data_IF_090839430625
#
_entry.id   IF_090839430625
#
_cell.length_a   1.000
_cell.length_b   1.000
_cell.length_c   1.000
_cell.angle_alpha   90.00
_cell.angle_beta   90.00
_cell.angle_gamma   90.00
#
_symmetry.space_group_name_H-M   'P 1'
#
loop_
_entity.id
_entity.type
_entity.pdbx_description
1 polymer ?
#
# COMPACT_ATOMS: atom_id res chain seq x y z
N UNK A 1 11.85 6.30 17.54
CA UNK A 1 11.56 6.98 16.05
C UNK A 1 12.41 8.48 15.58
N UNK A 2 13.33 7.76 14.73
CA UNK A 2 13.83 9.36 14.13
C UNK A 2 13.35 10.10 14.11
N UNK A 3 14.09 11.67 14.67
CA UNK A 3 13.31 13.01 14.39
C UNK A 3 12.62 13.73 13.31
N UNK A 4 12.60 13.46 11.99
CA UNK A 4 12.35 13.84 10.61
C UNK A 4 11.23 12.76 10.36
N UNK A 5 11.33 11.81 10.92
CA UNK A 5 10.20 10.95 10.88
C UNK A 5 8.95 10.98 11.94
N UNK A 6 8.92 12.02 12.58
CA UNK A 6 8.17 11.93 13.96
C UNK A 6 6.71 12.46 13.52
N UNK A 7 6.83 12.99 12.56
CA UNK A 7 5.34 12.99 11.89
C UNK A 7 4.27 12.15 10.90
N UNK A 8 5.78 11.36 10.26
CA UNK A 8 4.81 10.45 9.40
C UNK A 8 3.37 10.16 9.46
N UNK A 9 3.24 9.58 10.54
CA UNK A 9 1.66 9.51 11.06
C UNK A 9 0.72 10.03 10.48
N UNK A 10 1.10 11.82 10.45
CA UNK A 10 0.50 13.07 10.28
C UNK A 10 0.10 13.01 8.37
N UNK A 11 0.99 12.59 7.96
CA UNK A 11 1.55 12.76 6.20
C UNK A 11 0.33 11.08 5.85
N UNK A 12 0.33 9.78 6.59
CA UNK A 12 -0.49 8.64 6.38
C UNK A 12 -1.75 8.89 6.94
N UNK A 13 -2.60 10.17 7.43
CA UNK A 13 -3.86 10.58 7.12
C UNK A 13 -4.22 10.62 5.83
N UNK A 14 -3.11 11.38 4.72
CA UNK A 14 -3.56 12.18 3.31
C UNK A 14 -4.31 10.26 2.82
N UNK A 15 -4.44 9.06 3.17
CA UNK A 15 -4.79 7.89 2.81
C UNK A 15 -5.86 8.05 3.23
N UNK A 16 -6.47 8.41 4.12
CA UNK A 16 -8.33 8.79 4.15
C UNK A 16 -8.78 9.38 2.84
N UNK A 17 -8.72 10.58 2.82
CA UNK A 17 -8.73 11.31 1.11
C UNK A 17 -8.62 10.56 0.28
N UNK A 18 -7.52 10.08 -0.10
CA UNK A 18 -7.05 8.84 -1.08
C UNK A 18 -7.91 8.18 -1.13
N UNK A 19 -8.16 7.31 -0.32
CA UNK A 19 -8.68 5.88 -0.32
C UNK A 19 -10.30 6.29 -0.68
N UNK A 20 -11.09 7.11 -0.37
CA UNK A 20 -12.00 7.69 -0.46
C UNK A 20 -12.27 7.99 -2.37
N UNK A 21 -11.45 8.65 -2.48
CA UNK A 21 -11.33 9.55 -3.84
C UNK A 21 -11.22 7.90 -4.99
N UNK A 22 -10.09 7.75 -4.70
CA UNK A 22 -9.82 6.41 -5.37
C UNK A 22 -10.60 5.21 -5.92
N UNK A 23 -11.86 5.01 -4.13
CA UNK A 23 -12.58 3.72 -4.45
C UNK A 23 -13.82 4.87 -5.00
N UNK A 24 -14.04 5.71 -4.91
CA UNK A 24 -15.51 6.69 -4.78
C UNK A 24 -16.56 6.09 -5.71
N UNK A 25 -16.02 5.97 -7.04
CA UNK A 25 -16.97 5.30 -8.14
C UNK A 25 -17.05 4.12 -8.29
N UNK A 26 -15.73 3.42 -7.40
CA UNK A 26 -16.52 1.87 -7.79
C UNK A 26 -16.71 1.52 -6.40
N UNK A 27 -16.77 2.35 -5.28
CA UNK A 27 -17.17 1.36 -3.93
C UNK A 27 -18.45 1.88 -3.46
N UNK A 28 -18.11 3.35 -3.16
CA UNK A 28 -19.21 4.51 -2.18
C UNK A 28 -19.82 5.29 -2.77
N UNK A 29 -20.16 5.67 -3.99
CA UNK A 29 -21.04 5.85 -4.52
C UNK A 29 -22.00 4.68 -5.00
N UNK A 30 -22.30 3.58 -4.73
CA UNK A 30 -23.02 2.88 -5.15
C UNK A 30 -23.67 2.13 -3.57
N UNK A 31 -23.24 2.82 -2.55
CA UNK A 31 -23.84 2.68 -1.20
C UNK A 31 -25.44 3.34 -1.00
N UNK A 32 -26.21 3.05 -0.70
CA UNK A 32 -26.43 1.87 0.35
C UNK A 32 -26.98 0.48 -0.66
N UNK A 33 -27.16 1.14 -1.89
CA UNK A 33 -27.90 -0.30 -2.71
C UNK A 33 -26.81 -1.56 -3.01
N UNK A 34 -25.42 -0.95 -3.65
CA UNK A 34 -24.39 -1.67 -4.47
C UNK A 34 -25.24 -2.18 -5.52
N UNK A 35 -26.50 -2.48 -5.53
CA UNK A 35 -27.09 -2.47 -7.34
C UNK A 35 -26.53 -4.06 -7.45
N UNK A 36 -25.96 -4.87 -7.11
CA UNK A 36 -25.53 -6.18 -7.43
C UNK A 36 -24.25 -6.05 -8.11
N UNK A 37 -23.45 -4.75 -7.96
CA UNK A 37 -22.63 -5.23 -8.81
C UNK A 37 -20.98 -4.97 -7.89
N UNK A 38 -21.57 -5.30 -6.39
CA UNK A 38 -20.43 -5.29 -5.06
C UNK A 38 -21.08 -6.54 -4.73
N UNK A 39 -20.09 -7.56 -4.29
CA UNK A 39 -20.17 -9.20 -3.97
C UNK A 39 -20.27 -8.98 -2.22
N UNK A 40 -20.36 -9.84 -1.38
CA UNK A 40 -19.83 -9.99 -0.23
C UNK A 40 -18.37 -10.01 -0.25
N UNK A 41 -17.46 -10.84 -0.96
CA UNK A 41 -16.13 -11.02 -0.81
C UNK A 41 -15.69 -9.58 -0.90
N UNK A 42 -16.04 -8.41 -1.84
CA UNK A 42 -15.74 -7.08 -2.06
C UNK A 42 -15.37 -6.61 -0.80
N UNK A 43 -16.90 -6.66 -0.05
CA UNK A 43 -16.89 -5.52 1.14
C UNK A 43 -16.05 -5.95 2.28
N UNK A 44 -15.87 -8.03 2.47
CA UNK A 44 -14.84 -8.31 3.26
C UNK A 44 -13.62 -7.52 2.83
N UNK A 45 -13.04 -7.61 1.95
CA UNK A 45 -11.47 -6.58 1.42
C UNK A 45 -11.66 -5.62 1.80
N UNK A 46 -12.65 -4.65 1.57
CA UNK A 46 -13.21 -3.42 1.76
C UNK A 46 -12.92 -2.73 3.19
N UNK A 47 -13.47 -4.02 4.05
CA UNK A 47 -13.24 -3.93 5.62
C UNK A 47 -11.88 -4.44 6.19
N UNK A 48 -11.44 -5.00 5.68
CA UNK A 48 -10.13 -5.93 6.32
C UNK A 48 -9.28 -4.47 5.98
N UNK A 49 -8.87 -4.10 4.74
CA UNK A 49 -8.01 -3.19 4.16
C UNK A 49 -8.31 -2.13 4.64
N UNK A 50 -9.38 -1.59 5.29
CA UNK A 50 -9.99 -0.16 6.03
C UNK A 50 -9.09 -0.13 7.34
N UNK A 51 -9.24 -1.50 7.86
CA UNK A 51 -8.52 -1.99 9.05
C UNK A 51 -7.34 -1.63 9.15
N UNK A 52 -6.18 -2.48 8.19
CA UNK A 52 -5.21 -2.26 7.67
C UNK A 52 -4.88 -0.73 7.96
N UNK A 53 -5.31 -0.22 6.69
CA UNK A 53 -4.71 1.27 6.13
C UNK A 53 -5.14 2.23 8.12
N UNK A 54 -6.25 1.65 8.71
CA UNK A 54 -6.17 2.76 9.88
C UNK A 54 -4.69 2.37 11.10
N UNK A 55 -4.52 1.05 10.90
CA UNK A 55 -3.03 0.26 11.56
C UNK A 55 -1.76 1.03 10.87
N UNK A 56 -2.20 1.45 9.78
CA UNK A 56 -1.01 2.26 9.45
C UNK A 56 -0.44 3.58 9.51
N UNK A 57 -1.83 4.35 10.00
CA UNK A 57 -2.13 5.64 10.13
C UNK A 57 -1.77 5.65 11.74
N UNK A 58 -2.45 4.58 12.90
CA UNK A 58 -2.22 4.75 13.69
C UNK A 58 -0.70 4.41 14.30
N UNK A 59 -0.85 3.45 13.96
CA UNK A 59 1.27 3.34 14.74
C UNK A 59 2.19 3.81 14.64
N UNK A 60 1.96 4.97 13.35
CA UNK A 60 3.04 5.94 14.06
C UNK A 60 2.42 7.06 14.75
N UNK A 61 1.76 7.41 14.92
CA UNK A 61 0.96 8.34 15.95
C UNK A 61 0.89 7.76 17.23
N UNK A 62 0.71 6.66 17.73
CA UNK A 62 0.73 6.43 19.25
C UNK A 62 2.43 6.00 19.68
N UNK A 63 2.93 5.89 18.46
CA UNK A 63 5.00 6.21 18.76
C UNK A 63 4.84 7.63 19.27
N UNK A 64 4.16 8.53 18.30
CA UNK A 64 4.71 10.28 18.71
C UNK A 64 4.39 10.14 19.31
N UNK A 65 2.98 9.94 19.93
CA UNK A 65 2.62 10.48 21.36
C UNK A 65 2.52 9.22 22.50
N UNK A 66 3.72 8.39 22.51
CA UNK A 66 4.69 7.71 23.24
C UNK A 66 3.83 6.66 24.00
N UNK A 67 2.58 6.26 23.12
CA UNK A 67 1.95 5.45 23.64
C UNK A 67 2.40 3.98 22.87
N UNK A 68 3.43 3.36 23.73
CA UNK A 68 3.93 1.86 23.28
C UNK A 68 3.79 0.80 23.95
N UNK A 69 2.93 1.31 24.31
CA UNK A 69 2.32 -0.13 25.37
C UNK A 69 1.17 -0.39 24.02
N UNK A 70 0.22 0.49 23.54
CA UNK A 70 -0.71 0.31 22.41
C UNK A 70 -0.07 0.36 20.97
N UNK A 71 0.86 0.70 20.59
CA UNK A 71 1.55 -0.19 19.77
C UNK A 71 2.38 -1.40 19.66
N UNK A 72 2.92 -1.43 20.22
CA UNK A 72 2.95 -3.10 21.08
C UNK A 72 1.48 -4.40 20.65
N UNK A 73 0.70 -3.96 21.46
CA UNK A 73 -0.46 -4.72 21.69
C UNK A 73 -1.07 -4.40 20.24
N UNK A 74 -1.52 -3.03 19.20
CA UNK A 74 -1.88 -3.43 17.83
C UNK A 74 -0.67 -3.99 17.03
N UNK A 75 0.69 -4.08 17.31
CA UNK A 75 0.88 -4.58 16.34
C UNK A 75 1.05 -6.35 16.31
N UNK A 76 0.87 -6.55 17.41
CA UNK A 76 0.68 -8.51 17.53
C UNK A 76 -0.79 -8.67 17.20
N UNK A 77 -2.00 -7.52 16.73
CA UNK A 77 -2.88 -7.92 16.51
C UNK A 77 -2.54 -7.28 14.90
N UNK A 78 -1.74 -7.03 14.23
CA UNK A 78 -1.42 -7.02 12.73
C UNK A 78 -0.97 -7.95 11.98
N UNK A 79 -0.50 -9.11 13.08
CA UNK A 79 -0.41 -10.21 12.47
C UNK A 79 -1.61 -11.30 11.72
N UNK A 80 -2.23 -11.00 12.41
CA UNK A 80 -3.76 -11.35 11.84
C UNK A 80 -4.83 -10.93 11.33
N UNK A 81 -4.45 -9.00 11.29
CA UNK A 81 -5.25 -8.46 10.04
C UNK A 81 -4.04 -8.64 8.83
N UNK A 82 -3.21 -8.44 8.54
CA UNK A 82 -2.18 -8.87 7.44
C UNK A 82 -2.55 -9.99 6.76
N UNK A 83 -2.53 -11.41 7.84
CA UNK A 83 -2.90 -12.47 6.98
C UNK A 83 -5.04 -12.61 6.67
N UNK A 84 -5.37 -12.05 7.27
CA UNK A 84 -6.59 -11.77 6.93
C UNK A 84 -6.95 -10.81 5.62
N UNK A 85 -5.76 -9.89 5.04
CA UNK A 85 -5.80 -9.05 4.00
C UNK A 85 -5.13 -9.96 2.84
N UNK A 86 -4.48 -10.38 2.80
CA UNK A 86 -3.86 -11.29 2.22
C UNK A 86 -4.75 -12.46 1.32
N UNK A 87 -5.47 -13.45 2.69
CA UNK A 87 -6.65 -14.09 2.08
C UNK A 87 -7.72 -13.51 1.41
N UNK A 88 -7.94 -12.05 1.74
CA UNK A 88 -9.28 -10.99 1.09
C UNK A 88 -8.95 -10.66 -0.47
N UNK A 89 -7.86 -11.15 -0.77
CA UNK A 89 -7.75 -10.57 -2.49
C UNK A 89 -7.96 -12.04 -3.03
N UNK A 90 -7.95 -13.69 -2.29
CA UNK A 90 -7.92 -14.41 -3.12
C UNK A 90 -9.60 -14.75 -4.08
N UNK A 91 -10.81 -14.26 -3.56
CA UNK A 91 -11.80 -14.80 -4.08
C UNK A 91 -12.20 -13.77 -5.31
N UNK A 92 -11.25 -12.13 -5.44
CA UNK A 92 -11.40 -10.95 -6.09
C UNK A 92 -10.46 -11.72 -7.04
N UNK A 93 -9.32 -12.01 -6.90
CA UNK A 93 -8.63 -12.95 -8.06
C UNK A 93 -8.57 -13.67 -8.87
N UNK A 94 -9.09 -14.26 -8.15
CA UNK A 94 -10.20 -15.55 -8.57
C UNK A 94 -11.25 -14.98 -9.92
N UNK A 95 -12.19 -14.57 -9.51
CA UNK A 95 -13.29 -13.63 -10.35
C UNK A 95 -12.73 -12.89 -11.44
N UNK A 96 -11.69 -12.10 -11.34
CA UNK A 96 -10.86 -11.48 -12.24
C UNK A 96 -9.77 -12.65 -13.64
N UNK A 97 -9.74 -13.48 -12.60
CA UNK A 97 -8.85 -14.08 -13.57
C UNK A 97 -9.61 -14.44 -15.15
N UNK A 98 -8.14 -14.33 -15.91
CA UNK A 98 -8.99 -14.38 -17.67
C UNK A 98 -9.91 -12.92 -17.95
N UNK A 99 -9.85 -12.27 -17.54
CA UNK A 99 -10.79 -11.07 -17.62
C UNK A 99 -10.05 -10.06 -18.47
N UNK A 100 -9.18 -9.52 -16.99
CA UNK A 100 -8.40 -8.56 -17.22
C UNK A 100 -6.91 -8.49 -16.26
N UNK A 101 -6.27 -7.43 -16.26
CA UNK A 101 -4.68 -7.44 -15.44
C UNK A 101 -4.92 -7.45 -13.99
N UNK A 102 -6.34 -7.21 -13.84
CA UNK A 102 -6.12 -7.27 -11.65
C UNK A 102 -4.85 -8.57 -11.07
N UNK A 103 -5.73 -9.61 -11.36
CA UNK A 103 -5.07 -10.82 -10.94
C UNK A 103 -3.60 -10.85 -10.97
N UNK A 104 -3.14 -10.40 -11.41
CA UNK A 104 -1.57 -10.01 -12.45
C UNK A 104 -0.97 -9.08 -11.39
N UNK A 105 -1.93 -7.73 -11.36
CA UNK A 105 -1.29 -6.53 -10.36
C UNK A 105 -1.61 -7.00 -9.05
N UNK A 106 -2.32 -7.81 -8.44
CA UNK A 106 -2.99 -7.89 -7.22
C UNK A 106 -1.79 -8.70 -6.84
N UNK A 107 -1.08 -9.72 -7.78
CA UNK A 107 -0.17 -10.89 -7.10
C UNK A 107 0.77 -10.41 -6.67
N UNK A 108 1.45 -8.96 -7.44
CA UNK A 108 2.71 -8.32 -7.19
C UNK A 108 2.27 -7.45 -6.18
N UNK A 109 1.59 -6.70 -5.64
CA UNK A 109 1.25 -6.03 -4.74
C UNK A 109 1.51 -7.01 -3.42
N UNK A 110 0.55 -8.52 -3.49
CA UNK A 110 0.78 -9.25 -2.17
C UNK A 110 1.87 -9.75 -2.30
N UNK A 111 2.58 -9.70 -3.12
CA UNK A 111 4.32 -10.20 -3.15
C UNK A 111 5.09 -9.42 -2.04
N UNK A 112 4.65 -8.34 -3.26
CA UNK A 112 5.66 -6.47 -1.64
C UNK A 112 4.97 -6.79 -0.68
N UNK A 113 3.57 -6.59 -0.62
CA UNK A 113 3.24 -6.71 0.76
C UNK A 113 4.08 -7.67 1.63
N UNK A 114 3.95 -8.88 1.37
CA UNK A 114 4.83 -9.97 2.08
C UNK A 114 5.90 -10.02 2.25
N UNK A 115 6.82 -9.20 1.02
CA UNK A 115 8.34 -9.35 1.11
C UNK A 115 8.48 -8.06 2.84
N UNK A 116 8.11 -6.77 2.24
CA UNK A 116 7.97 -5.79 3.10
C UNK A 116 7.67 -5.80 4.70
N UNK A 117 6.47 -6.75 4.71
CA UNK A 117 5.71 -6.92 6.40
C UNK A 117 6.78 -8.02 6.68
N UNK A 118 7.12 -9.29 6.08
CA UNK A 118 8.12 -10.02 6.79
C UNK A 118 10.02 -9.42 7.06
N UNK A 119 10.11 -8.47 6.32
CA UNK A 119 11.44 -7.83 6.57
C UNK A 119 11.16 -6.75 7.66
N UNK A 120 9.99 -5.96 7.84
CA UNK A 120 9.50 -5.30 8.99
C UNK A 120 9.82 -5.48 10.11
N UNK A 121 8.51 -7.09 10.39
CA UNK A 121 8.82 -8.11 11.44
C UNK A 121 10.15 -8.56 11.80
N UNK A 122 10.87 -8.79 10.65
CA UNK A 122 12.23 -9.28 11.14
C UNK A 122 13.30 -8.44 11.37
N UNK A 123 13.29 -7.02 11.01
CA UNK A 123 13.79 -6.27 11.74
C UNK A 123 12.84 -5.35 13.37
N UNK A 124 12.52 -5.35 13.64
CA UNK A 124 11.62 -4.94 14.79
C UNK A 124 12.22 -4.48 15.51
N UNK A 125 13.69 -5.05 15.94
CA UNK A 125 14.17 -4.51 17.38
C UNK A 125 15.37 -3.57 16.77
N UNK A 126 15.34 -3.13 15.22
CA UNK A 126 16.43 -1.78 14.50
C UNK A 126 14.56 -0.99 14.03
N UNK A 127 14.60 0.07 15.24
CA UNK A 127 13.72 1.06 14.87
C UNK A 127 13.73 1.51 13.39
N UNK A 128 14.71 1.92 12.99
CA UNK A 128 15.17 2.82 11.76
C UNK A 128 14.63 1.72 10.85
N UNK A 129 14.71 0.78 10.82
CA UNK A 129 15.17 -0.27 9.18
C UNK A 129 13.31 -0.95 9.44
N UNK A 130 13.02 -1.07 10.51
CA UNK A 130 11.43 -1.72 10.70
C UNK A 130 10.37 -0.17 10.19
N UNK A 131 10.38 0.78 10.72
CA UNK A 131 9.97 2.25 10.05
C UNK A 131 10.05 2.46 8.64
N UNK A 132 11.33 2.26 7.94
CA UNK A 132 11.09 2.34 7.11
C UNK A 132 10.66 1.15 5.94
N UNK A 133 10.61 -0.07 6.20
CA UNK A 133 9.84 -1.24 5.85
C UNK A 133 8.16 -1.19 5.68
N UNK A 134 7.87 -0.29 6.72
CA UNK A 134 6.68 -0.03 7.11
C UNK A 134 6.10 1.13 6.43
N UNK A 135 6.98 2.18 5.93
CA UNK A 135 7.01 3.20 4.96
C UNK A 135 6.60 3.01 3.61
N UNK A 136 7.38 1.62 3.49
CA UNK A 136 7.30 0.93 1.87
C UNK A 136 6.24 0.29 1.75
N UNK A 137 5.57 -0.56 2.59
CA UNK A 137 4.00 -1.42 2.75
C UNK A 137 3.11 -0.18 2.42
N UNK A 138 3.34 0.89 3.23
CA UNK A 138 2.24 1.93 3.09
C UNK A 138 2.09 2.49 1.12
N UNK A 139 3.20 2.56 1.12
CA UNK A 139 3.34 3.30 -0.95
C UNK A 139 2.66 2.24 -1.68
N UNK A 140 2.55 0.97 -1.46
CA UNK A 140 1.45 0.11 -2.14
C UNK A 140 0.57 0.41 -2.26
N UNK A 141 0.26 0.96 -0.77
CA UNK A 141 -1.65 1.38 -1.40
C UNK A 141 -1.78 1.93 -2.14
N UNK A 142 -0.44 3.11 -2.69
CA UNK A 142 -0.83 4.31 -3.64
C UNK A 142 -1.24 3.90 -4.66
N UNK A 143 -0.68 2.75 -4.99
CA UNK A 143 -0.93 1.60 -6.91
C UNK A 143 -2.53 1.99 -6.86
N UNK A 144 -2.79 1.05 -5.87
CA UNK A 144 -4.40 0.63 -6.37
C UNK A 144 -5.42 2.24 -6.39
N UNK A 145 -4.90 2.98 -5.10
CA UNK A 145 -6.13 4.70 -5.26
C UNK A 145 -5.46 5.18 -6.31
N UNK A 146 -4.50 5.37 -6.69
CA UNK A 146 -4.38 6.60 -7.92
C UNK A 146 -4.48 6.15 -8.90
N UNK A 147 -4.19 4.68 -9.22
CA UNK A 147 -4.61 4.00 -10.82
C UNK A 147 -6.09 4.51 -10.78
N UNK A 148 -6.99 4.25 -9.67
CA UNK A 148 -8.56 4.23 -10.21
C UNK A 148 -9.06 5.71 -10.02
N UNK A 149 -8.24 7.00 -9.36
CA UNK A 149 -8.37 8.47 -9.64
C UNK A 149 -7.87 8.65 -10.53
N UNK A 150 -6.62 8.10 -11.61
CA UNK A 150 -6.32 8.45 -12.65
C UNK A 150 -7.04 7.89 -13.79
N UNK A 151 -7.75 6.85 -13.58
CA UNK A 151 -8.52 5.83 -14.88
C UNK A 151 -10.07 6.40 -14.90
N UNK A 152 -10.60 6.86 -13.19
CA UNK A 152 -11.75 7.49 -13.44
C UNK A 152 -12.25 9.18 -13.46
N UNK A 153 -10.96 9.88 -12.57
CA UNK A 153 -11.34 11.33 -13.08
C UNK A 153 -10.47 11.79 -13.91
N UNK A 154 -9.66 11.24 -14.18
CA UNK A 154 -8.16 11.91 -15.14
C UNK A 154 -9.00 11.51 -16.61
N UNK A 155 -9.53 10.41 -16.99
CA UNK A 155 -9.59 9.95 -18.00
C UNK A 155 -8.89 8.86 -18.63
N UNK A 156 -7.38 8.99 -18.19
CA UNK A 156 -6.56 7.94 -18.69
C UNK A 156 -6.33 6.85 -18.95
N UNK A 157 -6.51 6.18 -19.85
CA UNK A 157 -6.88 4.90 -19.78
C UNK A 157 -5.75 3.97 -19.69
N UNK A 158 -5.73 2.79 -19.63
CA UNK A 158 -4.70 1.87 -19.85
C UNK A 158 -2.97 2.35 -19.33
N UNK A 159 -2.21 2.44 -20.02
CA UNK A 159 -0.77 2.81 -19.36
C UNK A 159 -0.94 3.57 -18.66
N UNK A 160 -1.37 4.77 -18.55
CA UNK A 160 -1.40 5.88 -17.68
C UNK A 160 -2.02 5.41 -16.41
N UNK A 161 -3.13 4.58 -16.54
CA UNK A 161 -3.70 4.47 -15.12
C UNK A 161 -2.51 3.72 -14.00
N UNK A 162 -1.97 2.99 -14.71
CA UNK A 162 -1.09 1.65 -14.47
C UNK A 162 0.13 2.27 -13.67
N UNK A 163 0.66 2.96 -14.76
CA UNK A 163 2.14 3.16 -14.24
C UNK A 163 2.78 4.27 -13.97
N UNK A 164 1.94 5.69 -13.89
CA UNK A 164 1.72 7.08 -13.11
C UNK A 164 2.07 6.36 -11.83
N UNK A 165 0.87 5.68 -11.28
CA UNK A 165 1.35 5.35 -9.83
C UNK A 165 2.67 5.11 -9.18
N UNK A 166 2.86 4.15 -9.82
CA UNK A 166 4.39 3.32 -9.76
C UNK A 166 5.65 4.11 -10.17
N UNK A 167 5.47 5.20 -10.96
CA UNK A 167 6.32 6.09 -10.97
C UNK A 167 6.72 7.27 -10.31
N UNK A 168 5.23 7.83 -9.44
CA UNK A 168 5.04 8.38 -8.07
C UNK A 168 5.57 7.51 -6.93
N UNK A 169 5.43 6.66 -7.17
CA UNK A 169 6.31 5.63 -5.83
C UNK A 169 7.56 5.48 -6.10
N UNK A 170 8.48 5.21 -7.19
CA UNK A 170 9.74 5.51 -7.29
C UNK A 170 10.44 6.84 -7.64
N UNK A 171 9.54 7.74 -7.93
CA UNK A 171 9.85 9.33 -7.27
C UNK A 171 10.10 9.56 -5.80
N UNK A 172 9.06 9.28 -5.00
CA UNK A 172 9.26 9.35 -3.45
C UNK A 172 9.95 8.62 -3.12
N UNK A 173 10.58 6.94 -3.47
CA UNK A 173 12.05 6.59 -3.13
C UNK A 173 12.81 7.05 -3.44
N UNK A 174 13.01 7.69 -4.22
CA UNK A 174 14.35 8.22 -4.71
C UNK A 174 14.59 10.00 -3.80
N UNK A 175 13.22 10.20 -3.39
CA UNK A 175 13.61 11.10 -2.35
C UNK A 175 13.82 11.30 -1.34
N UNK A 176 13.02 9.76 -0.55
CA UNK A 176 13.57 9.24 0.89
C UNK A 176 14.63 9.01 1.00
N UNK A 177 15.63 7.65 0.10
CA UNK A 177 16.88 7.53 0.20
C UNK A 177 18.11 8.88 -0.22
N UNK A 178 17.56 9.90 -1.00
CA UNK A 178 18.45 11.27 -1.17
C UNK A 178 18.27 11.71 0.52
N UNK A 179 17.46 11.51 0.53
CA UNK A 179 17.19 12.50 2.14
C UNK A 179 17.88 11.51 2.78
N UNK A 180 17.77 10.76 3.76
CA UNK A 180 18.30 9.68 4.39
C UNK A 180 19.39 9.76 4.30
N UNK A 181 20.22 9.52 2.98
CA UNK A 181 21.74 9.55 2.68
C UNK A 181 22.35 10.76 2.85
N UNK A 182 21.58 11.63 2.69
CA UNK A 182 21.78 13.17 3.13
C UNK A 182 22.40 13.35 4.24
N UNK A 183 21.29 12.67 5.39
CA UNK A 183 21.58 12.53 7.17
C UNK A 183 22.14 11.44 7.42
N UNK A 184 22.77 10.77 6.69
CA UNK A 184 23.48 9.45 7.52
C UNK A 184 22.84 8.62 7.58
N UNK A 185 21.86 8.60 7.26
CA UNK A 185 20.83 7.26 8.06
C UNK A 185 20.74 6.00 7.07
N UNK A 186 19.79 5.04 7.96
CA UNK A 186 19.81 3.99 7.01
C UNK A 186 18.64 3.81 6.17
N UNK A 187 19.16 4.10 5.02
CA UNK A 187 18.62 4.23 3.43
C UNK A 187 18.25 2.88 2.81
N UNK A 188 19.14 1.70 3.25
CA UNK A 188 19.42 0.38 2.51
C UNK A 188 17.65 0.07 2.46
N UNK A 189 16.86 0.01 3.55
CA UNK A 189 15.49 -0.62 3.12
C UNK A 189 14.73 -0.24 1.93
N UNK A 190 15.05 1.64 1.64
CA UNK A 190 14.46 1.90 0.50
C UNK A 190 14.67 1.95 -0.54
N UNK A 191 16.49 1.56 -0.30
CA UNK A 191 16.95 0.48 -1.67
C UNK A 191 15.85 -0.43 -2.02
N UNK A 192 15.89 -1.77 -1.34
CA UNK A 192 15.00 -2.39 -1.33
C UNK A 192 13.63 -2.34 -2.00
N UNK A 193 12.88 -1.51 -1.53
CA UNK A 193 11.98 -1.18 -2.06
C UNK A 193 11.86 -0.80 -3.42
N UNK A 194 12.98 0.16 -3.85
CA UNK A 194 13.22 0.76 -5.19
C UNK A 194 13.32 -0.27 -5.96
N UNK A 195 14.37 -1.02 -6.26
CA UNK A 195 13.96 -2.13 -6.35
C UNK A 195 13.43 -2.87 -6.86
N UNK A 196 12.21 -3.02 -6.07
CA UNK A 196 11.40 -4.21 -5.75
C UNK A 196 10.39 -3.59 -6.58
N UNK A 197 9.72 -2.51 -6.69
CA UNK A 197 8.91 -1.47 -7.72
C UNK A 197 9.30 -0.96 -8.97
N UNK A 198 10.56 -1.31 -8.91
CA UNK A 198 11.15 -1.06 -10.34
C UNK A 198 10.93 -2.19 -11.60
N UNK A 199 11.38 -3.22 -10.31
CA UNK A 199 10.94 -4.93 -11.23
C UNK A 199 9.63 -4.97 -10.94
N UNK A 200 8.68 -4.47 -10.23
CA UNK A 200 7.73 -4.89 -10.84
C UNK A 200 6.90 -4.15 -11.99
N UNK A 201 7.55 -2.90 -11.85
CA UNK A 201 7.26 -1.69 -13.13
C UNK A 201 7.27 -2.12 -14.65
N UNK A 202 8.85 -3.00 -14.73
CA UNK A 202 8.96 -3.40 -15.49
C UNK A 202 8.26 -4.17 -16.28
N UNK A 203 8.09 -5.47 -15.11
CA UNK A 203 7.24 -6.96 -15.16
C UNK A 203 5.91 -6.20 -16.03
N UNK A 204 5.25 -5.26 -15.34
CA UNK A 204 3.76 -4.27 -15.90
C UNK A 204 3.97 -3.99 -17.28
N UNK A 205 5.02 -3.33 -17.23
CA UNK A 205 5.37 -2.74 -18.90
C UNK A 205 5.59 -3.94 -20.14
N UNK A 206 5.96 -5.12 -19.92
CA UNK A 206 6.61 -6.17 -20.64
C UNK A 206 5.27 -7.44 -21.02
N UNK A 207 4.73 -7.24 -20.36
CA UNK A 207 3.57 -8.08 -20.23
C UNK A 207 2.50 -7.28 -20.91
N UNK A 208 2.45 -6.11 -20.87
CA UNK A 208 1.69 -5.28 -21.56
C UNK A 208 2.08 -4.88 -23.09
N UNK A 209 2.82 -5.35 -23.02
CA UNK A 209 3.33 -4.91 -24.67
C UNK A 209 3.00 -6.26 -25.44
N UNK A 210 3.02 -7.17 -24.72
CA UNK A 210 2.66 -8.47 -24.96
C UNK A 210 1.56 -9.00 -25.19
N UNK A 211 0.34 -8.48 -24.84
CA UNK A 211 -0.79 -8.46 -24.30
C UNK A 211 -1.62 -7.59 -25.46
#
# INVERSE_FOLDING_TARGET
MEKEYKNIGFIFLLFIPLTFLGFYKTYFVLSPEFAGTVDSYTHIHAFVASIWITLLITQPLLIRFKSFKLHRFFGKISYFIFFALILSFIPQMIKEYGKNLFPLNASFDIALLILFYALAIKYKNNVAIHMRYMIAIALIFIGPTLGRIIFFLLELENLGSLHIPYLIVIGILLGLIFWDKKNDRKYKPYLVALMSFTIYLIALYTINVHL
#
